data_IF_106177294497
#
_entry.id   IF_106177294497
#
_cell.length_a   1.000
_cell.length_b   1.000
_cell.length_c   1.000
_cell.angle_alpha   90.00
_cell.angle_beta   90.00
_cell.angle_gamma   90.00
#
_symmetry.space_group_name_H-M   'P 1'
#
loop_
_entity.id
_entity.type
_entity.pdbx_description
1 polymer ?
#
# COMPACT_ATOMS: atom_id res chain seq x y z
N UNK A 1 7.65 -9.65 -4.40
CA UNK A 1 6.69 -8.95 -4.78
C UNK A 1 5.80 -8.19 -3.69
N UNK A 2 5.98 -8.60 -2.31
CA UNK A 2 5.87 -7.66 -1.19
C UNK A 2 6.80 -6.96 -0.63
N UNK A 3 8.18 -7.45 -1.25
CA UNK A 3 9.25 -6.84 -1.23
C UNK A 3 9.17 -4.92 -1.71
N UNK A 4 8.59 -4.98 -3.28
CA UNK A 4 8.44 -3.61 -3.18
C UNK A 4 7.18 -2.97 -2.92
N UNK A 5 6.25 -3.64 -2.15
CA UNK A 5 5.20 -2.67 -1.19
C UNK A 5 6.16 -2.26 -0.05
N UNK A 6 7.14 -2.79 0.61
CA UNK A 6 7.03 -3.05 1.94
C UNK A 6 8.17 -1.75 1.44
N UNK A 7 8.96 -1.52 0.42
CA UNK A 7 9.71 -0.35 0.32
C UNK A 7 9.33 0.80 -0.04
N UNK A 8 8.11 0.83 -1.19
CA UNK A 8 7.21 2.10 -1.06
C UNK A 8 7.05 2.25 0.43
N UNK A 9 6.52 1.39 1.05
CA UNK A 9 6.04 2.09 2.39
C UNK A 9 7.29 2.93 3.36
N UNK A 10 8.54 2.11 3.15
CA UNK A 10 9.38 2.66 3.73
C UNK A 10 10.05 4.43 3.16
N UNK A 11 9.68 4.42 1.89
CA UNK A 11 10.22 5.68 1.16
C UNK A 11 8.95 6.88 2.05
N UNK A 12 7.60 6.77 2.15
CA UNK A 12 6.39 6.87 2.92
C UNK A 12 6.96 7.15 4.66
N UNK A 13 7.46 6.40 4.88
CA UNK A 13 8.14 6.27 6.33
C UNK A 13 9.55 7.51 6.80
N UNK A 14 9.47 8.35 5.52
CA UNK A 14 10.64 9.44 6.17
C UNK A 14 10.19 10.25 6.67
N UNK A 15 10.90 10.39 7.93
CA UNK A 15 10.25 11.00 9.32
C UNK A 15 9.54 12.52 9.25
N UNK A 16 9.70 13.19 8.26
CA UNK A 16 8.93 14.17 7.43
C UNK A 16 7.43 13.95 7.44
N UNK A 17 7.07 13.15 6.66
CA UNK A 17 6.32 12.89 5.72
C UNK A 17 5.43 11.69 7.17
N UNK A 18 5.93 11.43 7.95
CA UNK A 18 5.35 10.59 9.42
C UNK A 18 4.59 11.57 10.36
N UNK A 19 5.16 12.66 10.42
CA UNK A 19 5.18 13.61 11.05
C UNK A 19 4.07 14.17 10.87
N UNK A 20 3.92 14.86 9.33
CA UNK A 20 2.88 15.69 8.82
C UNK A 20 1.78 14.41 8.64
N UNK A 21 1.55 13.59 8.14
CA UNK A 21 0.54 12.48 7.90
C UNK A 21 0.12 11.22 9.05
N UNK A 22 1.02 11.33 10.23
CA UNK A 22 0.75 10.34 11.10
C UNK A 22 -0.69 9.47 10.95
N UNK A 23 -1.94 10.39 10.70
CA UNK A 23 -2.93 9.52 10.80
C UNK A 23 -2.91 8.28 9.20
N UNK A 24 -2.66 8.89 7.99
CA UNK A 24 -2.44 8.51 6.74
C UNK A 24 -0.94 7.33 6.90
N UNK A 25 -0.51 7.44 7.77
CA UNK A 25 0.40 6.18 7.74
C UNK A 25 0.12 5.05 9.00
N UNK A 26 -0.80 5.26 9.52
CA UNK A 26 -1.23 4.45 10.55
C UNK A 26 -2.75 3.42 9.27
N UNK A 27 -3.11 4.13 9.07
CA UNK A 27 -4.22 3.40 7.90
C UNK A 27 -3.75 2.61 6.93
N UNK A 28 -2.22 3.45 6.31
CA UNK A 28 -1.12 2.11 5.51
C UNK A 28 -0.81 1.39 5.59
N UNK A 29 -0.56 1.54 6.88
CA UNK A 29 0.00 0.25 7.60
C UNK A 29 -0.88 -0.54 8.26
N UNK A 30 -2.11 -0.09 8.83
CA UNK A 30 -3.32 -1.28 8.71
C UNK A 30 -3.92 -2.19 7.71
N UNK A 31 -4.00 -1.32 6.28
CA UNK A 31 -4.27 -1.76 5.39
C UNK A 31 -3.38 -2.71 4.61
N UNK A 32 -1.73 -2.98 5.13
CA UNK A 32 -0.85 -3.42 4.62
C UNK A 32 -1.15 -4.43 5.31
N UNK A 33 -1.24 -4.59 6.87
CA UNK A 33 -1.46 -5.85 7.80
C UNK A 33 -2.66 -6.59 7.14
N UNK A 34 -3.89 -6.11 6.82
CA UNK A 34 -5.10 -6.99 6.34
C UNK A 34 -5.04 -7.51 5.23
N UNK A 35 -5.45 -8.77 5.48
CA UNK A 35 -5.47 -9.72 4.15
C UNK A 35 -6.71 -9.52 3.63
N UNK A 36 -7.01 -9.62 2.37
CA UNK A 36 -7.86 -9.44 1.02
C UNK A 36 -9.15 -10.05 1.88
N UNK A 37 -9.31 -11.53 2.55
CA UNK A 37 -10.36 -12.24 2.62
C UNK A 37 -9.65 -13.13 4.16
N UNK A 38 -10.36 -13.81 5.05
CA UNK A 38 -9.64 -14.49 5.68
C UNK A 38 -8.72 -15.73 5.24
N UNK A 39 -7.46 -15.58 5.69
CA UNK A 39 -6.47 -17.03 5.35
C UNK A 39 -5.39 -16.16 4.31
N UNK A 40 -6.00 -15.16 3.62
CA UNK A 40 -5.29 -14.80 2.19
C UNK A 40 -3.87 -14.72 2.51
N UNK A 41 -2.63 -15.24 2.38
CA UNK A 41 -1.14 -15.13 2.67
C UNK A 41 -1.08 -13.91 0.88
N UNK A 42 -1.47 -13.96 0.30
CA UNK A 42 -0.75 -13.52 -1.44
C UNK A 42 -1.31 -11.86 -1.43
N UNK A 43 -2.31 -11.74 -0.93
CA UNK A 43 -2.75 -10.17 -1.26
C UNK A 43 -3.24 -9.62 0.13
N UNK A 44 -2.93 -8.42 0.19
CA UNK A 44 -3.27 -7.46 1.35
C UNK A 44 -4.47 -6.24 0.79
N UNK A 45 -5.07 -5.92 1.85
CA UNK A 45 -6.14 -4.62 1.03
C UNK A 45 -5.19 -3.47 0.34
N UNK A 46 -3.96 -2.93 1.00
CA UNK A 46 -2.90 -2.14 0.26
C UNK A 46 -2.79 -2.78 -1.41
N UNK A 47 -2.16 -4.01 -1.28
CA UNK A 47 -1.73 -4.79 -2.42
C UNK A 47 -2.88 -4.53 -3.62
N UNK A 48 -3.92 -4.72 -3.21
CA UNK A 48 -5.09 -4.82 -4.27
C UNK A 48 -5.50 -3.71 -4.75
N UNK A 49 -5.36 -2.72 -3.49
CA UNK A 49 -5.79 -1.28 -4.16
C UNK A 49 -4.30 -0.79 -4.89
N UNK A 50 -3.24 -0.92 -4.81
CA UNK A 50 -2.28 -0.49 -5.18
C UNK A 50 -2.10 -0.99 -7.02
N UNK A 51 -2.94 -2.13 -7.32
CA UNK A 51 -2.79 -3.18 -8.63
C UNK A 51 -3.79 -2.27 -9.10
N UNK A 52 -5.19 -2.13 -8.52
CA UNK A 52 -5.67 -1.57 -9.49
C UNK A 52 -5.77 -0.07 -9.72
N UNK A 53 -5.16 0.55 -9.29
CA UNK A 53 -4.64 2.11 -9.40
C UNK A 53 -3.76 1.71 -10.85
N UNK A 54 -2.81 0.91 -10.56
CA UNK A 54 -1.68 0.86 -11.35
C UNK A 54 -2.34 0.26 -12.95
N UNK A 55 -3.33 -0.62 -12.91
CA UNK A 55 -4.23 -0.96 -13.83
C UNK A 55 -5.26 0.15 -14.45
N UNK A 56 -5.73 0.88 -13.65
CA UNK A 56 -6.12 2.09 -14.36
C UNK A 56 -5.10 3.27 -14.92
N UNK A 57 -4.15 3.09 -14.22
CA UNK A 57 -3.11 4.24 -15.02
C UNK A 57 -2.99 3.07 -16.22
N UNK A 58 -2.50 2.37 -16.18
CA UNK A 58 -2.12 1.59 -17.73
C UNK A 58 -3.04 2.10 -18.54
N UNK A 59 -4.16 2.10 -18.30
CA UNK A 59 -5.76 1.49 -19.44
C UNK A 59 -5.78 3.49 -19.58
N UNK A 60 -5.56 4.28 -18.96
CA UNK A 60 -5.53 5.56 -19.24
C UNK A 60 -3.97 6.56 -19.51
N UNK A 61 -3.25 5.60 -19.73
CA UNK A 61 -2.01 6.31 -20.83
C UNK A 61 -1.65 5.10 -21.29
N UNK A 62 -2.45 4.56 -22.03
CA UNK A 62 -2.72 3.67 -23.19
C UNK A 62 -3.58 3.76 -24.17
#
# INVERSE_FOLDING_TARGET
MDDQIEDMIRDVRQESFQQAHSHVYDDLKSDLETPLFPDCITFTRLSVVLRLMNLKARVMLS
#
